data_IF_674729948858
#
_entry.id   IF_674729948858
#
_cell.length_a   1.000
_cell.length_b   1.000
_cell.length_c   1.000
_cell.angle_alpha   90.00
_cell.angle_beta   90.00
_cell.angle_gamma   90.00
#
_symmetry.space_group_name_H-M   'P 1'
#
loop_
_entity.id
_entity.type
_entity.pdbx_description
1 polymer ?
#
# COMPACT_ATOMS: atom_id res chain seq x y z
N UNK A 1 -12.35 -55.41 3.96
CA UNK A 1 -12.42 -54.83 4.62
C UNK A 1 -11.68 -54.41 4.82
N UNK A 2 -12.34 -54.08 4.39
CA UNK A 2 -12.43 -53.76 4.70
C UNK A 2 -11.55 -52.87 5.05
N UNK A 3 -11.85 -52.65 4.72
CA UNK A 3 -11.28 -51.73 5.34
C UNK A 3 -11.10 -51.11 5.05
N UNK A 4 -11.36 -51.09 4.73
CA UNK A 4 -11.07 -50.00 4.91
C UNK A 4 -10.43 -49.06 4.75
N UNK A 5 -10.51 -48.74 4.92
CA UNK A 5 -10.71 -47.94 4.88
C UNK A 5 -10.42 -47.27 4.73
N UNK A 6 -10.33 -47.16 4.87
CA UNK A 6 -10.29 -46.27 5.50
C UNK A 6 -9.46 -45.53 5.41
N UNK A 7 -9.49 -45.62 5.12
CA UNK A 7 -9.14 -45.04 5.21
C UNK A 7 -8.99 -44.14 5.05
N UNK A 8 -9.57 -44.26 4.45
CA UNK A 8 -8.72 -43.25 4.39
C UNK A 8 -9.01 -42.21 4.04
N UNK A 9 -8.93 -42.39 4.04
CA UNK A 9 -9.23 -41.89 4.35
C UNK A 9 -9.05 -40.57 4.61
N UNK A 10 -8.95 -41.17 4.40
CA UNK A 10 -8.51 -39.79 4.95
C UNK A 10 -7.68 -39.04 4.92
N UNK A 11 -8.00 -39.11 4.52
CA UNK A 11 -7.53 -39.22 4.42
C UNK A 11 -7.68 -37.88 4.42
N UNK A 12 -7.63 -37.62 3.80
CA UNK A 12 -7.70 -36.74 3.65
C UNK A 12 -7.83 -36.22 3.79
N UNK A 13 -7.54 -36.28 3.76
CA UNK A 13 -7.17 -35.44 4.39
C UNK A 13 -7.03 -34.56 4.59
N UNK A 14 -6.71 -34.35 4.29
CA UNK A 14 -5.52 -33.61 4.89
C UNK A 14 -5.70 -33.07 4.31
N UNK A 15 -5.86 -33.21 4.18
CA UNK A 15 -5.68 -32.58 4.12
C UNK A 15 -5.67 -31.27 3.61
N UNK A 16 -5.85 -31.63 3.40
CA UNK A 16 -5.54 -30.69 3.67
C UNK A 16 -5.37 -29.81 3.79
N UNK A 17 -5.32 -29.82 3.84
CA UNK A 17 -4.71 -29.73 4.67
C UNK A 17 -4.41 -27.94 4.21
N UNK A 18 -4.27 -28.81 4.34
CA UNK A 18 -3.87 -27.66 3.84
C UNK A 18 -3.84 -26.89 3.38
N UNK A 19 -4.22 -27.32 3.66
CA UNK A 19 -4.28 -26.72 3.89
C UNK A 19 -4.10 -25.11 4.01
N UNK A 20 -4.12 -25.21 3.52
CA UNK A 20 -4.29 -24.90 3.78
C UNK A 20 -3.82 -23.55 3.69
N UNK A 21 -3.93 -23.84 3.50
CA UNK A 21 -3.43 -23.36 4.26
C UNK A 21 -3.29 -22.35 3.75
N UNK A 22 -3.48 -22.29 3.58
CA UNK A 22 -3.58 -21.77 3.58
C UNK A 22 -3.29 -20.98 3.99
N UNK A 23 -3.66 -21.32 3.73
CA UNK A 23 -3.35 -20.40 4.09
C UNK A 23 -2.67 -19.43 3.95
N UNK A 24 -3.14 -20.17 4.63
CA UNK A 24 -2.17 -18.52 4.80
C UNK A 24 -2.07 -17.84 3.93
N UNK A 25 -3.08 -17.25 2.72
CA UNK A 25 -2.64 -16.25 2.56
C UNK A 25 -3.12 -15.03 3.21
N UNK A 26 -2.84 -14.64 3.69
CA UNK A 26 -2.81 -13.59 4.45
C UNK A 26 -2.38 -12.30 3.56
N UNK A 27 -3.44 -11.39 3.07
CA UNK A 27 -3.30 -10.25 2.84
C UNK A 27 -1.90 -9.61 3.56
N UNK A 28 -1.03 -8.91 2.54
CA UNK A 28 0.41 -8.42 3.44
C UNK A 28 0.22 -6.99 3.60
N UNK A 29 0.97 -6.72 4.50
CA UNK A 29 0.44 -5.86 5.30
C UNK A 29 0.32 -4.23 4.61
N UNK A 30 -0.79 -3.57 4.00
CA UNK A 30 -0.90 -2.46 3.48
C UNK A 30 -0.09 -1.12 3.46
N UNK A 31 0.66 -0.46 2.36
CA UNK A 31 1.23 0.79 2.61
C UNK A 31 1.14 1.83 3.47
N UNK A 32 1.85 2.11 4.43
CA UNK A 32 2.05 3.01 5.77
C UNK A 32 1.96 3.98 5.23
N UNK A 33 2.00 5.14 6.42
CA UNK A 33 2.03 6.78 6.32
C UNK A 33 3.33 7.04 5.91
N UNK A 34 4.37 6.17 7.03
CA UNK A 34 5.49 6.39 6.25
C UNK A 34 5.78 6.29 4.30
N UNK A 35 5.21 5.13 4.00
CA UNK A 35 5.66 4.37 2.90
C UNK A 35 4.58 6.05 2.07
N UNK A 36 3.62 6.66 2.18
CA UNK A 36 3.37 8.00 1.45
C UNK A 36 3.65 8.89 1.76
N UNK A 37 4.36 9.29 2.66
CA UNK A 37 5.61 10.57 3.56
C UNK A 37 6.86 10.47 2.07
N UNK A 38 7.24 8.84 2.25
CA UNK A 38 8.55 8.77 0.91
C UNK A 38 8.35 8.82 -0.06
N UNK A 39 6.77 8.29 -0.77
CA UNK A 39 6.18 8.80 -2.37
C UNK A 39 6.33 10.03 -2.34
N UNK A 40 5.64 10.79 -1.18
CA UNK A 40 5.30 12.27 -2.28
C UNK A 40 7.00 13.02 -1.95
N UNK A 41 8.12 12.69 -0.90
CA UNK A 41 9.15 13.41 -1.43
C UNK A 41 9.91 12.98 -2.41
N UNK A 42 9.70 11.87 -3.10
CA UNK A 42 10.57 11.18 -4.14
C UNK A 42 9.93 12.05 -5.21
N UNK A 43 8.13 12.15 -5.09
CA UNK A 43 7.42 13.15 -6.65
C UNK A 43 8.00 14.57 -6.63
N UNK A 44 8.03 15.18 -5.49
CA UNK A 44 8.41 16.16 -5.31
C UNK A 44 9.48 16.96 -4.77
N UNK A 45 10.75 15.35 -5.40
CA UNK A 45 12.10 16.18 -5.27
C UNK A 45 12.82 17.20 -6.14
N UNK A 46 12.58 17.22 -7.17
CA UNK A 46 12.58 18.22 -8.49
C UNK A 46 11.87 18.38 -9.29
N UNK A 47 11.51 20.03 -9.54
CA UNK A 47 12.10 21.02 -8.45
C UNK A 47 11.48 21.08 -7.54
N UNK A 48 12.21 21.68 -6.40
CA UNK A 48 11.76 21.47 -5.12
C UNK A 48 10.84 23.05 -5.23
N UNK A 49 9.93 22.92 -4.86
CA UNK A 49 8.89 24.04 -4.77
C UNK A 49 8.18 24.02 -3.24
N UNK A 50 8.44 22.76 -2.74
CA UNK A 50 7.17 23.14 -1.37
C UNK A 50 8.50 21.84 -0.92
N UNK A 51 7.67 22.35 0.99
CA UNK A 51 8.17 21.51 1.68
C UNK A 51 6.95 20.69 2.37
N UNK A 52 7.02 19.30 2.94
CA UNK A 52 6.23 18.25 3.20
C UNK A 52 6.20 19.02 4.89
N UNK A 53 5.22 19.59 5.33
CA UNK A 53 5.35 19.31 6.97
C UNK A 53 4.43 18.21 7.77
N UNK A 54 3.45 18.40 7.34
CA UNK A 54 2.74 16.93 7.59
C UNK A 54 2.46 16.17 6.68
N UNK A 55 2.05 14.69 7.03
CA UNK A 55 1.40 13.87 6.10
C UNK A 55 0.62 12.89 6.89
N UNK A 56 -0.53 12.86 6.88
CA UNK A 56 -1.90 11.50 7.71
C UNK A 56 -2.33 10.74 7.26
N UNK A 57 -2.10 9.62 7.14
CA UNK A 57 -3.32 8.65 6.47
C UNK A 57 -4.06 8.91 7.18
N UNK A 58 -5.48 8.96 5.97
CA UNK A 58 -6.55 8.80 6.49
C UNK A 58 -7.55 7.88 6.44
N UNK A 59 -7.46 7.08 5.29
CA UNK A 59 -8.03 6.25 5.03
C UNK A 59 -7.51 4.96 4.07
N UNK A 60 -7.58 4.03 3.90
CA UNK A 60 -7.12 3.02 2.64
C UNK A 60 -7.83 2.24 2.46
N UNK A 61 -8.10 1.63 1.18
CA UNK A 61 -9.29 0.60 0.29
C UNK A 61 -8.51 -0.11 -0.80
N UNK A 62 -8.39 -1.23 0.14
CA UNK A 62 -8.07 -2.92 -1.15
C UNK A 62 -8.98 -3.21 -1.99
N UNK A 63 -8.56 -3.12 -3.30
CA UNK A 63 -9.47 -4.09 -4.35
C UNK A 63 -8.52 -4.51 -5.48
N UNK A 64 -9.27 -5.22 -5.99
CA UNK A 64 -8.51 -6.13 -7.25
C UNK A 64 -8.84 -5.35 -8.44
N UNK A 65 -7.75 -5.18 -9.19
CA UNK A 65 -7.93 -4.50 -10.48
C UNK A 65 -6.96 -5.32 -11.10
N UNK A 66 -7.88 -5.82 -12.21
CA UNK A 66 -7.08 -6.70 -14.09
C UNK A 66 -5.84 -7.74 -12.93
N UNK A 67 -6.94 -8.58 -12.01
CA UNK A 67 -6.03 -9.85 -11.32
C UNK A 67 -5.27 -9.13 -10.37
N UNK A 68 -4.76 -8.26 -10.03
CA UNK A 68 -3.76 -7.48 -9.12
C UNK A 68 -4.56 -7.11 -7.78
N UNK A 69 -3.48 -7.26 -6.79
CA UNK A 69 -4.08 -6.25 -5.64
C UNK A 69 -3.77 -4.81 -5.67
N UNK A 70 -4.58 -4.12 -5.73
CA UNK A 70 -4.11 -2.37 -5.30
C UNK A 70 -4.59 -1.85 -4.59
N UNK A 71 -4.00 -1.26 -3.86
CA UNK A 71 -4.22 -0.66 -2.29
C UNK A 71 -4.33 0.93 -2.44
N UNK A 72 -5.35 1.44 -2.31
CA UNK A 72 -5.49 3.15 -2.69
C UNK A 72 -5.23 3.94 -0.95
N UNK A 73 -3.99 4.37 -1.01
CA UNK A 73 -3.80 5.10 0.42
C UNK A 73 -4.22 6.67 0.13
N UNK A 74 -5.31 7.11 1.33
CA UNK A 74 -5.72 8.47 1.46
C UNK A 74 -5.38 8.82 2.45
N UNK A 75 -5.01 10.80 2.26
CA UNK A 75 -4.23 10.81 2.88
C UNK A 75 -4.73 12.21 2.79
N UNK A 76 -4.11 13.34 4.03
CA UNK A 76 -4.27 14.70 4.29
C UNK A 76 -2.81 14.75 4.10
N UNK A 77 -2.31 16.54 3.94
CA UNK A 77 -0.92 16.80 3.24
C UNK A 77 -1.39 18.48 3.62
N UNK A 78 0.10 18.72 4.59
CA UNK A 78 0.33 20.04 4.85
C UNK A 78 1.69 20.23 4.75
N UNK A 79 1.04 21.81 3.63
CA UNK A 79 2.57 21.79 2.86
C UNK A 79 3.18 23.16 3.21
N UNK A 80 4.14 23.85 2.66
CA UNK A 80 4.77 24.84 2.67
C UNK A 80 5.39 25.59 1.51
N UNK A 81 4.91 26.63 0.57
CA UNK A 81 5.68 26.86 -0.57
C UNK A 81 7.52 27.81 -0.60
N UNK A 82 8.31 27.23 -0.51
CA UNK A 82 9.43 27.48 -0.45
C UNK A 82 9.90 28.36 -1.45
N UNK A 83 9.02 28.84 -2.69
CA UNK A 83 9.11 29.69 -3.72
C UNK A 83 8.07 30.02 -4.04
N UNK A 84 7.68 31.97 -4.29
CA UNK A 84 6.78 31.92 -5.44
C UNK A 84 6.27 31.24 -6.38
N UNK A 85 4.72 30.78 -5.85
CA UNK A 85 4.23 30.01 -7.05
C UNK A 85 2.58 30.82 -7.46
N UNK A 86 3.32 31.83 -9.03
CA UNK A 86 2.01 32.67 -9.15
C UNK A 86 1.80 33.70 -8.07
N UNK A 87 0.78 33.63 -7.70
CA UNK A 87 -0.19 34.95 -6.65
C UNK A 87 0.52 34.07 -5.37
N UNK A 88 0.95 32.82 -5.21
CA UNK A 88 1.32 32.47 -3.82
C UNK A 88 2.57 32.26 -3.51
N UNK A 89 2.55 33.51 -2.28
CA UNK A 89 3.91 33.77 -1.86
C UNK A 89 4.88 32.69 -1.39
N UNK A 90 6.37 32.80 -1.25
CA UNK A 90 7.00 32.03 -0.56
C UNK A 90 6.32 31.91 1.28
N UNK A 91 6.54 30.51 2.26
CA UNK A 91 6.22 30.43 3.42
C UNK A 91 4.72 30.36 3.44
N UNK A 92 3.97 30.46 2.60
CA UNK A 92 2.15 30.25 2.17
C UNK A 92 2.33 28.92 2.67
N UNK A 93 1.67 28.61 3.84
CA UNK A 93 1.12 27.25 3.94
C UNK A 93 -0.25 26.45 3.28
N UNK A 94 -0.63 24.97 3.00
CA UNK A 94 -1.45 24.80 2.40
C UNK A 94 -2.24 23.24 3.22
N UNK A 95 -3.11 23.17 3.12
CA UNK A 95 -3.83 21.74 3.72
C UNK A 95 -4.53 21.59 2.29
N UNK A 96 -4.22 19.99 1.95
CA UNK A 96 -4.87 19.48 0.86
C UNK A 96 -5.55 17.63 1.17
N UNK A 97 -6.21 17.21 0.44
CA UNK A 97 -6.01 15.71 0.52
C UNK A 97 -6.09 15.24 -0.64
N UNK A 98 -5.45 14.31 -0.75
CA UNK A 98 -5.46 13.28 -2.17
C UNK A 98 -5.20 11.70 -1.83
N UNK A 99 -4.60 11.12 -2.85
CA UNK A 99 -4.48 9.53 -2.27
C UNK A 99 -3.19 9.15 -3.43
N UNK A 100 -2.98 8.22 -2.56
CA UNK A 100 -1.78 7.41 -4.03
C UNK A 100 -2.50 5.97 -4.10
N UNK A 101 -2.06 5.12 -5.14
CA UNK A 101 -2.57 4.01 -5.54
C UNK A 101 -1.26 3.24 -5.23
N UNK A 102 -1.05 2.24 -4.88
CA UNK A 102 0.00 1.37 -4.47
C UNK A 102 -0.37 -0.44 -5.11
N UNK A 103 0.30 -0.89 -6.09
CA UNK A 103 -0.51 -2.31 -6.57
C UNK A 103 0.96 -3.38 -6.29
N UNK A 104 0.23 -4.17 -5.34
CA UNK A 104 0.68 -5.48 -5.16
C UNK A 104 1.86 -6.24 -5.97
N UNK A 105 3.31 -6.55 -5.86
CA UNK A 105 4.20 -7.58 -6.62
C UNK A 105 4.78 -8.13 -5.73
N UNK A 106 5.02 -9.12 -6.55
CA UNK A 106 6.30 -10.13 -5.93
C UNK A 106 6.88 -9.92 -4.62
N UNK A 107 7.83 -8.23 -4.94
CA UNK A 107 8.95 -7.42 -4.39
C UNK A 107 7.91 -6.57 -3.23
N UNK A 108 6.84 -6.85 -3.66
CA UNK A 108 6.10 -5.72 -2.29
C UNK A 108 4.97 -4.52 -2.90
N UNK A 109 5.40 -3.63 -2.86
CA UNK A 109 3.89 -2.32 -2.86
C UNK A 109 4.67 -1.37 -3.81
N UNK A 110 4.06 -1.78 -5.07
CA UNK A 110 4.95 -0.53 -6.03
C UNK A 110 3.90 1.04 -5.82
N UNK A 111 4.99 2.09 -5.22
CA UNK A 111 3.83 2.51 -5.79
C UNK A 111 4.35 3.90 -6.45
N UNK A 112 3.16 5.09 -6.59
CA UNK A 112 3.17 5.59 -8.16
C UNK A 112 4.95 6.35 -7.86
N UNK A 113 5.38 6.38 -7.16
CA UNK A 113 6.98 6.86 -7.52
C UNK A 113 7.59 5.82 -8.54
N UNK A 114 7.28 5.13 -8.65
CA UNK A 114 7.94 3.68 -8.90
C UNK A 114 8.65 3.11 -8.00
N UNK A 115 9.09 3.41 -7.01
CA UNK A 115 9.60 2.65 -5.60
C UNK A 115 8.51 1.36 -5.21
N UNK A 116 9.13 0.34 -4.92
CA UNK A 116 8.48 -0.94 -4.00
C UNK A 116 8.90 -0.57 -2.55
N UNK A 117 7.54 -0.84 -2.06
CA UNK A 117 7.61 -0.51 -0.57
C UNK A 117 7.48 -1.59 -0.18
N UNK A 118 8.16 -2.21 0.99
CA UNK A 118 7.66 -3.72 1.69
C UNK A 118 6.48 -3.95 2.04
N UNK A 119 6.27 -5.43 1.66
CA UNK A 119 4.69 -5.74 2.22
C UNK A 119 4.97 -6.73 3.57
N UNK A 120 5.15 -6.31 4.79
CA UNK A 120 5.48 -6.87 6.08
C UNK A 120 4.39 -8.07 6.29
#
# INVERSE_FOLDING_TARGET
>A
MKRLIPSFLLLATFGFFAWQLTACKRTPTPPTEQDAIAVWKNINRSPHYQDLLSLKKTNGQLEKVNGAEEYTLFYQARIRSVVRLGNTPAGTEQTYSSNYPFRLTEKGWLGPDNQVYPAH
#
